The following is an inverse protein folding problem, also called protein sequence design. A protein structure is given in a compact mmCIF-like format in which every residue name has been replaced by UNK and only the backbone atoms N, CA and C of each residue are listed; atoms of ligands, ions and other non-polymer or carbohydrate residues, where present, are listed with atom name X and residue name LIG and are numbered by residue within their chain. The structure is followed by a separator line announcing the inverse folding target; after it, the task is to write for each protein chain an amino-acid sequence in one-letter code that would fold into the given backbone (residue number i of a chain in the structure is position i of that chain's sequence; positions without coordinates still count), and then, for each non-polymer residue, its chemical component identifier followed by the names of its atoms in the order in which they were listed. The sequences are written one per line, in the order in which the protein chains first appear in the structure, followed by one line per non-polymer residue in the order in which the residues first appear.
data_IF_257526417740
#
_entry.id   IF_257526417740
#
_cell.length_a   1.000
_cell.length_b   1.000
_cell.length_c   1.000
_cell.angle_alpha   90.00
_cell.angle_beta   90.00
_cell.angle_gamma   90.00
#
_symmetry.space_group_name_H-M   'P 1'
#
loop_
_entity.id
_entity.type
_entity.pdbx_description
1 polymer ?
#
# COMPACT_ATOMS: atom_id res chain seq x y z
N UNK A 1 37.45 62.19 17.41
CA UNK A 1 38.45 62.92 16.36
C UNK A 1 37.82 63.51 15.08
N UNK A 2 37.93 64.97 14.74
CA UNK A 2 37.45 65.70 13.59
C UNK A 2 37.83 64.87 12.40
N UNK A 3 36.88 64.37 11.54
CA UNK A 3 37.49 63.88 10.10
C UNK A 3 38.71 64.82 9.45
N UNK A 4 39.46 64.31 9.12
CA UNK A 4 40.62 65.59 8.07
C UNK A 4 39.77 66.16 6.93
N UNK A 5 40.42 67.35 6.20
CA UNK A 5 39.44 67.38 5.51
C UNK A 5 40.22 66.74 3.84
N UNK A 6 41.55 65.94 4.43
CA UNK A 6 42.24 65.62 3.12
C UNK A 6 41.78 64.09 3.24
N UNK A 7 41.32 63.22 2.13
CA UNK A 7 41.25 61.60 1.73
C UNK A 7 42.78 60.92 2.11
N UNK A 8 42.82 59.64 2.71
CA UNK A 8 43.31 59.09 2.57
C UNK A 8 44.43 58.66 1.60
N UNK A 9 43.63 58.91 0.20
CA UNK A 9 44.60 59.07 -1.17
C UNK A 9 45.27 60.20 -1.48
N UNK A 10 44.73 61.22 -1.05
CA UNK A 10 45.23 62.74 -1.17
C UNK A 10 46.23 62.79 -0.02
N UNK A 11 46.57 62.55 1.27
CA UNK A 11 47.50 62.22 2.06
C UNK A 11 48.95 61.59 1.50
N UNK A 12 48.42 60.43 1.03
CA UNK A 12 49.56 59.62 0.41
C UNK A 12 50.02 59.98 -1.40
N UNK A 13 49.13 60.76 -1.94
CA UNK A 13 49.71 61.26 -2.91
C UNK A 13 50.82 62.09 -2.63
N UNK A 14 50.26 63.50 -1.50
CA UNK A 14 51.34 64.53 -0.69
C UNK A 14 52.90 63.95 -0.51
N UNK A 15 52.72 62.98 -0.12
CA UNK A 15 54.00 62.05 0.64
C UNK A 15 55.14 61.44 -0.59
N UNK A 16 54.17 61.21 -1.40
CA UNK A 16 55.30 60.57 -2.78
C UNK A 16 55.91 61.64 -3.29
N UNK A 17 55.34 62.64 -3.34
CA UNK A 17 55.66 64.16 -4.02
C UNK A 17 57.40 64.34 -3.19
N UNK A 18 57.24 64.54 -2.24
CA UNK A 18 58.40 64.29 -1.48
C UNK A 18 58.96 63.17 -1.57
N UNK A 19 58.88 61.80 -1.82
CA UNK A 19 60.27 60.89 -1.80
C UNK A 19 60.21 61.03 -3.87
N UNK A 20 59.70 61.48 -4.27
CA UNK A 20 60.58 62.21 -5.44
C UNK A 20 61.03 63.63 -5.58
N UNK A 21 61.87 63.86 -4.52
CA UNK A 21 62.78 65.13 -4.99
C UNK A 21 62.42 66.06 -4.27
N UNK A 22 60.93 66.34 -4.37
CA UNK A 22 60.42 67.81 -4.35
C UNK A 22 60.86 68.04 -2.51
N UNK A 23 61.57 69.63 -2.24
CA UNK A 23 61.64 69.76 -0.52
C UNK A 23 60.27 69.58 0.15
N UNK A 24 60.69 68.93 1.12
CA UNK A 24 59.33 69.17 2.43
C UNK A 24 58.71 70.05 2.21
N UNK A 25 59.34 71.46 2.18
CA UNK A 25 58.21 72.88 2.72
C UNK A 25 58.03 73.19 1.30
N UNK A 26 58.56 72.53 0.15
CA UNK A 26 57.43 73.04 -0.89
C UNK A 26 55.82 72.89 -1.20
N UNK A 27 56.42 71.30 -0.63
CA UNK A 27 55.09 70.05 -0.87
C UNK A 27 53.80 70.77 0.44
N UNK A 28 54.62 70.88 1.59
CA UNK A 28 53.77 71.47 2.49
C UNK A 28 53.02 72.76 2.17
N UNK A 29 53.66 73.88 1.57
CA UNK A 29 53.00 75.15 0.69
C UNK A 29 52.18 74.82 -0.44
N UNK A 30 52.30 73.61 -1.09
CA UNK A 30 51.37 74.05 -2.09
C UNK A 30 49.98 72.86 -1.90
N UNK A 31 50.35 72.00 -1.08
CA UNK A 31 49.44 71.19 -0.17
C UNK A 31 48.78 72.25 0.84
N UNK A 32 49.26 73.19 0.83
CA UNK A 32 48.22 73.61 2.26
C UNK A 32 48.15 73.54 3.99
N UNK A 33 49.51 73.04 4.02
CA UNK A 33 49.60 72.07 5.28
C UNK A 33 50.83 72.54 6.08
N UNK A 34 50.68 72.01 7.54
CA UNK A 34 52.21 72.17 8.05
C UNK A 34 53.14 70.99 8.24
N UNK A 35 54.45 71.64 8.23
CA UNK A 35 55.13 70.63 8.51
C UNK A 35 55.02 69.59 9.43
N UNK A 36 54.61 69.35 10.38
CA UNK A 36 54.24 69.03 11.79
C UNK A 36 53.33 68.17 10.93
N UNK A 37 52.62 68.41 10.32
CA UNK A 37 51.09 67.47 10.07
C UNK A 37 52.14 66.32 8.85
N UNK A 38 52.96 66.90 7.78
CA UNK A 38 53.60 66.25 7.09
C UNK A 38 54.01 64.93 7.49
N UNK A 39 55.05 65.59 8.77
CA UNK A 39 56.19 64.56 9.50
C UNK A 39 55.14 63.63 10.29
N UNK A 40 53.54 63.89 10.48
CA UNK A 40 52.98 63.15 11.61
C UNK A 40 52.35 62.44 10.36
N UNK A 41 51.57 62.86 9.63
CA UNK A 41 51.20 61.70 8.05
C UNK A 41 52.11 60.89 7.65
N UNK A 42 53.56 61.31 7.47
CA UNK A 42 54.69 60.28 7.22
C UNK A 42 55.36 59.16 8.10
N UNK A 43 54.96 59.61 9.33
CA UNK A 43 55.04 58.24 10.50
C UNK A 43 53.86 57.31 10.55
N UNK A 44 52.65 57.76 10.04
CA UNK A 44 51.59 57.41 10.14
C UNK A 44 50.73 56.15 8.68
N UNK A 45 51.82 57.03 7.31
CA UNK A 45 51.30 56.20 5.89
C UNK A 45 52.34 55.98 5.54
N UNK A 46 53.86 56.62 5.55
CA UNK A 46 54.91 55.95 5.21
C UNK A 46 54.92 54.13 4.67
N UNK A 47 54.99 54.16 3.26
CA UNK A 47 54.67 52.77 3.20
C UNK A 47 53.79 52.02 2.74
N UNK A 48 52.61 52.82 2.79
CA UNK A 48 51.22 52.47 1.99
C UNK A 48 51.24 53.08 0.80
N UNK A 49 51.27 52.51 -0.52
CA UNK A 49 51.00 53.58 -1.59
C UNK A 49 49.65 53.46 -1.31
N UNK A 50 49.23 54.21 -2.71
CA UNK A 50 47.38 54.65 -2.85
C UNK A 50 47.27 53.41 -3.26
N UNK A 51 47.79 52.73 -4.38
CA UNK A 51 46.98 51.55 -4.46
C UNK A 51 46.79 49.87 -3.09
N UNK A 52 47.78 50.12 -2.35
CA UNK A 52 47.76 49.55 -1.60
C UNK A 52 46.84 49.64 -0.62
N UNK A 53 46.22 50.80 -0.35
CA UNK A 53 45.57 51.62 0.46
C UNK A 53 43.58 51.24 -0.41
N UNK A 54 43.99 51.40 -1.84
CA UNK A 54 42.37 50.91 -1.93
C UNK A 54 42.38 49.24 -2.46
N UNK A 55 43.63 48.45 -2.38
CA UNK A 55 43.15 47.29 -2.36
C UNK A 55 43.27 46.65 -0.38
N UNK A 56 43.20 47.37 0.36
CA UNK A 56 42.91 47.27 1.62
C UNK A 56 41.64 47.24 1.75
N UNK A 57 40.72 48.48 1.30
CA UNK A 57 39.31 48.79 1.33
C UNK A 57 38.56 47.87 0.54
N UNK A 58 39.25 47.35 -0.92
CA UNK A 58 38.46 46.32 -1.18
C UNK A 58 38.88 44.69 -0.57
N UNK A 59 39.48 44.76 0.17
CA UNK A 59 39.47 43.41 1.17
C UNK A 59 38.61 43.04 2.68
N UNK A 60 38.98 44.81 3.09
CA UNK A 60 37.75 45.11 3.50
C UNK A 60 36.23 44.83 3.25
N UNK A 61 35.74 45.49 2.48
CA UNK A 61 34.45 44.94 1.77
C UNK A 61 34.35 43.26 1.47
N UNK A 62 35.29 42.95 0.75
CA UNK A 62 34.97 41.69 0.42
C UNK A 62 34.95 40.67 2.14
N UNK A 63 36.34 40.81 3.02
CA UNK A 63 35.67 40.64 4.04
C UNK A 63 34.50 40.55 5.19
N UNK A 64 33.62 41.89 4.63
CA UNK A 64 32.59 41.81 5.24
C UNK A 64 31.18 41.49 4.60
N UNK A 65 31.87 41.15 3.26
CA UNK A 65 30.57 40.16 2.22
C UNK A 65 31.11 38.71 3.15
N UNK A 66 31.98 37.83 3.32
CA UNK A 66 31.97 36.70 3.73
C UNK A 66 31.98 36.52 4.67
N UNK A 67 32.02 37.09 5.82
CA UNK A 67 31.43 37.20 7.27
C UNK A 67 30.21 37.17 7.47
N UNK A 68 29.39 38.25 6.78
CA UNK A 68 28.03 38.06 6.62
C UNK A 68 27.58 36.52 5.88
N UNK A 69 28.32 35.93 5.00
CA UNK A 69 27.83 34.23 3.85
C UNK A 69 28.15 33.52 5.37
N UNK A 70 29.33 33.50 5.75
CA UNK A 70 29.76 32.66 6.82
C UNK A 70 28.82 32.68 8.22
N UNK A 71 28.06 33.76 8.27
CA UNK A 71 26.78 34.01 9.49
C UNK A 71 25.70 33.33 9.18
N UNK A 72 25.42 33.11 8.06
CA UNK A 72 24.36 33.08 7.11
C UNK A 72 24.59 31.31 7.45
N UNK A 73 25.48 31.03 6.60
CA UNK A 73 25.01 29.70 6.23
C UNK A 73 25.52 28.69 7.47
N UNK A 74 26.43 29.31 8.93
CA UNK A 74 26.31 28.93 10.31
C UNK A 74 25.17 28.78 10.80
N UNK A 75 23.83 29.70 10.57
CA UNK A 75 22.76 29.73 11.20
C UNK A 75 22.35 28.44 10.12
N UNK A 76 21.99 28.53 8.96
CA UNK A 76 21.40 27.21 8.13
C UNK A 76 22.38 25.94 8.74
N UNK A 77 23.10 25.65 8.83
CA UNK A 77 24.09 24.36 9.28
C UNK A 77 23.35 24.07 10.78
N UNK A 78 22.97 24.86 11.29
CA UNK A 78 22.79 24.78 12.90
C UNK A 78 21.42 24.04 12.68
N UNK A 79 20.64 25.24 11.86
CA UNK A 79 19.18 24.57 11.40
C UNK A 79 19.04 22.94 10.85
N UNK A 80 20.10 23.19 10.21
CA UNK A 80 20.17 21.02 9.44
C UNK A 80 20.59 20.40 10.35
N UNK A 81 21.25 20.54 11.15
CA UNK A 81 21.29 19.74 12.36
C UNK A 81 20.28 19.44 13.37
N UNK A 82 19.66 20.23 13.27
CA UNK A 82 18.56 20.05 14.75
C UNK A 82 17.46 19.33 13.53
N UNK A 83 17.28 19.25 12.12
CA UNK A 83 16.31 18.72 12.14
C UNK A 83 17.04 16.98 11.12
N UNK A 84 18.59 16.60 11.31
CA UNK A 84 19.09 15.79 10.94
C UNK A 84 18.66 14.45 11.43
N UNK A 85 18.17 13.90 12.36
CA UNK A 85 17.78 12.74 12.68
C UNK A 85 16.73 11.59 11.78
N UNK A 86 16.22 11.87 10.38
CA UNK A 86 15.55 10.57 9.81
C UNK A 86 15.56 11.41 8.36
N UNK A 87 15.62 10.84 7.27
CA UNK A 87 15.46 10.74 5.69
C UNK A 87 13.57 11.35 5.63
N UNK A 88 13.46 12.35 5.51
CA UNK A 88 12.44 12.78 5.58
C UNK A 88 11.80 12.66 3.85
N UNK A 89 11.21 10.86 4.02
CA UNK A 89 10.99 10.88 2.25
C UNK A 89 9.29 11.22 2.04
N UNK A 90 8.45 11.65 3.31
CA UNK A 90 7.05 11.70 2.86
C UNK A 90 6.69 13.14 3.00
N UNK A 91 6.09 13.66 2.19
CA UNK A 91 5.75 15.11 2.18
C UNK A 91 4.61 15.96 3.65
N UNK A 92 3.93 14.83 4.16
CA UNK A 92 3.50 15.32 5.85
C UNK A 92 4.82 16.22 6.40
N UNK A 93 6.10 15.00 6.30
CA UNK A 93 6.73 15.02 7.19
C UNK A 93 7.46 16.10 6.82
N UNK A 94 7.86 16.23 5.72
CA UNK A 94 8.38 17.52 4.93
C UNK A 94 7.64 18.73 5.40
N UNK A 95 6.35 18.87 5.68
CA UNK A 95 5.60 20.27 6.41
C UNK A 95 5.79 20.12 7.84
N UNK A 96 5.85 19.20 8.73
CA UNK A 96 6.17 19.24 10.25
C UNK A 96 7.33 19.45 10.57
N UNK A 97 8.58 19.31 9.48
CA UNK A 97 10.12 19.92 9.36
C UNK A 97 9.81 21.29 9.51
N UNK A 98 8.89 22.14 7.85
CA UNK A 98 9.36 23.48 8.11
C UNK A 98 8.44 23.78 9.27
N UNK A 99 7.22 23.49 9.93
CA UNK A 99 6.24 24.36 10.85
C UNK A 99 7.98 24.06 12.25
N UNK A 100 8.24 23.28 12.24
CA UNK A 100 9.20 22.97 13.45
C UNK A 100 10.37 23.85 13.40
N UNK A 101 10.67 23.91 11.96
CA UNK A 101 11.94 25.18 11.95
C UNK A 101 11.26 26.67 12.42
N UNK A 102 10.04 26.81 11.84
CA UNK A 102 9.63 28.17 11.73
C UNK A 102 8.84 28.23 13.68
N UNK A 103 8.57 27.26 14.23
CA UNK A 103 8.52 27.36 15.90
C UNK A 103 9.92 28.00 16.97
N UNK A 104 10.97 26.78 16.35
CA UNK A 104 12.06 26.82 17.44
C UNK A 104 13.12 28.22 16.82
N UNK A 105 13.64 28.13 15.36
CA UNK A 105 14.40 29.25 15.01
C UNK A 105 13.39 30.69 14.80
N UNK A 106 11.93 30.62 14.84
CA UNK A 106 11.75 32.15 14.61
C UNK A 106 11.68 32.73 13.08
N UNK A 107 11.61 31.60 12.13
CA UNK A 107 11.87 31.81 10.66
C UNK A 107 10.94 32.26 9.71
N UNK A 108 11.04 32.72 8.22
CA UNK A 108 9.51 32.36 7.71
C UNK A 108 10.36 31.32 6.52
N UNK A 109 8.70 31.45 6.41
CA UNK A 109 8.42 29.87 5.22
C UNK A 109 9.45 30.03 4.73
N UNK A 110 9.78 31.18 3.95
CA UNK A 110 10.61 31.05 3.25
C UNK A 110 12.03 30.58 3.59
N UNK A 111 12.33 31.25 4.41
CA UNK A 111 14.06 31.00 4.71
C UNK A 111 13.70 29.07 5.06
N UNK A 112 12.75 28.48 5.70
CA UNK A 112 12.91 27.12 6.20
C UNK A 112 12.40 26.48 5.11
N UNK A 113 11.52 26.57 3.92
CA UNK A 113 12.13 25.65 2.79
C UNK A 113 13.50 25.48 2.22
N UNK A 114 13.82 27.40 2.36
CA UNK A 114 15.19 26.91 1.39
C UNK A 114 16.28 26.19 1.95
N UNK A 115 16.07 26.25 3.24
CA UNK A 115 16.97 25.07 4.52
C UNK A 115 16.84 23.96 4.17
N UNK A 116 15.63 23.57 3.90
CA UNK A 116 15.05 22.53 4.28
C UNK A 116 15.30 21.81 2.38
N UNK A 117 15.39 22.86 1.59
CA UNK A 117 15.32 22.51 0.21
C UNK A 117 13.91 21.44 -0.60
N UNK A 118 12.60 22.26 0.22
CA UNK A 118 11.50 21.81 0.28
C UNK A 118 11.29 22.99 -0.92
N UNK A 119 10.16 22.72 -1.86
CA UNK A 119 9.13 23.67 -2.78
C UNK A 119 8.22 23.91 -1.98
N UNK A 120 7.66 25.53 -1.93
CA UNK A 120 6.88 26.53 -1.33
C UNK A 120 5.49 25.70 -1.84
N UNK A 121 5.21 25.22 -2.83
CA UNK A 121 3.90 24.67 -3.08
C UNK A 121 3.84 23.58 -2.29
N UNK A 122 4.54 22.73 -2.07
CA UNK A 122 4.33 21.19 -1.38
C UNK A 122 3.63 21.93 0.05
N UNK A 123 4.35 23.18 0.91
CA UNK A 123 3.96 23.19 2.07
C UNK A 123 2.66 24.27 1.69
N UNK A 124 2.21 24.91 1.15
CA UNK A 124 1.10 25.70 1.13
C UNK A 124 0.16 24.47 0.54
N UNK A 125 0.24 23.25 0.04
CA UNK A 125 -0.52 22.42 -1.09
C UNK A 125 -1.79 21.77 0.62
N UNK A 126 -2.98 22.27 0.44
CA UNK A 126 -3.57 21.69 1.22
C UNK A 126 -4.68 20.70 -0.25
N UNK A 127 -4.33 19.29 0.70
CA UNK A 127 -5.39 18.36 0.28
C UNK A 127 -6.77 18.73 0.12
N UNK A 128 -7.04 18.50 -1.21
CA UNK A 128 -8.30 18.45 -1.85
C UNK A 128 -9.20 16.61 -1.52
N UNK A 129 -9.50 16.76 -0.45
CA UNK A 129 -10.36 15.10 -0.38
C UNK A 129 -11.36 15.17 -0.54
N UNK A 130 -12.58 15.46 -1.55
CA UNK A 130 -13.79 15.35 -1.50
C UNK A 130 -14.31 14.56 -1.57
N UNK A 131 -14.17 13.21 -0.98
CA UNK A 131 -15.52 11.36 -1.59
C UNK A 131 -14.63 10.51 -0.35
N UNK A 132 -14.11 10.89 0.81
CA UNK A 132 -13.12 9.92 1.80
C UNK A 132 -14.07 9.31 2.78
N UNK A 133 -14.99 10.34 3.25
CA UNK A 133 -15.84 10.00 4.15
C UNK A 133 -16.87 8.61 3.70
N UNK A 134 -17.21 8.89 2.58
CA UNK A 134 -18.06 7.90 2.02
C UNK A 134 -17.73 6.66 1.64
N UNK A 135 -16.41 6.53 0.98
CA UNK A 135 -15.85 5.67 0.39
C UNK A 135 -15.09 4.86 1.49
N UNK A 136 -14.75 5.69 2.82
CA UNK A 136 -14.38 4.44 3.90
C UNK A 136 -15.60 4.04 4.99
N UNK A 137 -17.17 4.68 4.62
CA UNK A 137 -18.03 4.30 5.19
C UNK A 137 -18.44 3.23 4.61
N UNK A 138 -18.17 3.00 3.11
CA UNK A 138 -18.68 1.81 2.17
C UNK A 138 -17.30 0.91 2.15
N UNK A 139 -16.49 0.89 2.39
CA UNK A 139 -15.22 -0.06 2.93
C UNK A 139 -15.88 -1.01 4.17
N UNK A 140 -16.54 0.24 5.71
CA UNK A 140 -16.69 -0.68 6.14
C UNK A 140 -17.77 -1.13 6.23
N UNK A 141 -19.16 -0.75 5.65
CA UNK A 141 -19.91 -1.76 5.30
C UNK A 141 -20.11 -2.97 5.33
N UNK A 142 -19.08 -3.12 4.17
CA UNK A 142 -18.40 -4.30 3.13
C UNK A 142 -18.07 -5.80 4.13
N UNK A 143 -16.83 -4.64 4.77
CA UNK A 143 -16.16 -5.05 5.90
C UNK A 143 -16.67 -5.90 6.83
N UNK A 144 -18.08 -5.46 7.37
CA UNK A 144 -19.19 -6.03 8.51
C UNK A 144 -19.59 -7.00 8.24
N UNK A 145 -20.31 -6.70 7.22
CA UNK A 145 -20.94 -8.22 6.27
C UNK A 145 -19.76 -9.25 6.00
N UNK A 146 -18.65 -8.74 5.51
CA UNK A 146 -17.87 -9.66 4.89
C UNK A 146 -16.17 -10.07 5.45
N UNK A 147 -16.40 -9.95 7.12
CA UNK A 147 -15.37 -9.83 8.19
C UNK A 147 -13.84 -10.94 7.31
N UNK A 148 -13.93 -11.59 6.61
CA UNK A 148 -13.10 -12.39 5.95
C UNK A 148 -12.54 -11.86 4.27
N UNK A 149 -12.97 -11.08 3.79
CA UNK A 149 -12.85 -10.31 3.11
C UNK A 149 -11.41 -8.85 2.84
N UNK A 150 -10.32 -9.42 2.02
CA UNK A 150 -9.09 -8.86 2.05
C UNK A 150 -9.53 -7.65 0.95
N UNK A 151 -8.37 -6.64 1.26
CA UNK A 151 -8.82 -5.60 0.18
C UNK A 151 -8.98 -5.55 -1.13
N UNK A 152 -8.55 -6.49 -1.52
CA UNK A 152 -8.80 -6.77 -2.88
C UNK A 152 -10.34 -6.93 -3.38
N UNK A 153 -10.58 -7.71 -2.71
CA UNK A 153 -12.28 -8.16 -2.79
C UNK A 153 -12.92 -7.29 -2.49
N UNK A 154 -12.93 -6.34 -1.46
CA UNK A 154 -13.37 -5.28 -1.03
C UNK A 154 -13.25 -3.69 -2.67
N UNK A 155 -12.22 -4.18 -2.64
CA UNK A 155 -12.01 -3.40 -4.12
C UNK A 155 -12.62 -3.81 -5.45
N UNK A 156 -13.25 -5.35 -5.92
CA UNK A 156 -14.18 -5.37 -6.92
C UNK A 156 -15.32 -5.71 -6.46
N UNK A 157 -15.88 -5.63 -5.27
CA UNK A 157 -16.92 -4.83 -4.65
C UNK A 157 -17.42 -4.09 -5.09
N UNK A 158 -16.64 -2.67 -4.68
CA UNK A 158 -16.39 -1.34 -4.93
C UNK A 158 -16.86 -0.90 -6.50
N UNK A 159 -15.52 -1.71 -7.19
CA UNK A 159 -15.89 -1.53 -8.73
C UNK A 159 -16.94 -1.92 -9.31
N UNK A 160 -17.66 -2.78 -8.86
CA UNK A 160 -18.93 -3.63 -8.80
C UNK A 160 -20.31 -2.51 -8.31
N UNK A 161 -20.35 -1.67 -7.63
CA UNK A 161 -20.95 -0.70 -6.84
C UNK A 161 -20.85 0.87 -7.54
N UNK A 162 -19.38 1.08 -8.78
CA UNK A 162 -19.04 2.16 -9.51
C UNK A 162 -18.33 2.96 -9.11
N UNK A 163 -17.76 2.56 -7.76
CA UNK A 163 -16.52 2.99 -8.00
C UNK A 163 -15.73 3.49 -8.28
N UNK A 164 -14.89 4.11 -8.85
CA UNK A 164 -13.94 4.82 -10.08
C UNK A 164 -12.26 4.02 -8.84
N UNK A 165 -11.90 3.47 -7.92
CA UNK A 165 -10.52 3.81 -6.97
C UNK A 165 -9.83 3.04 -7.03
N UNK A 166 -8.64 3.40 -7.19
CA UNK A 166 -7.46 2.46 -7.08
C UNK A 166 -7.35 1.59 -5.96
N UNK A 167 -6.86 0.56 -6.71
CA UNK A 167 -6.57 -0.44 -5.42
C UNK A 167 -5.58 -0.08 -4.16
N UNK A 168 -4.72 0.72 -4.72
CA UNK A 168 -3.40 1.46 -3.80
C UNK A 168 -4.11 1.68 -2.29
N UNK A 169 -4.90 2.97 -3.00
CA UNK A 169 -6.08 3.84 -2.02
C UNK A 169 -6.74 3.09 -1.19
N UNK A 170 -7.66 2.12 -1.78
CA UNK A 170 -8.73 0.96 -0.87
C UNK A 170 -7.35 0.40 0.17
N UNK A 171 -6.38 0.12 0.05
CA UNK A 171 -5.45 -0.33 0.38
C UNK A 171 -4.85 0.32 1.72
N UNK A 172 -4.41 1.80 1.59
CA UNK A 172 -3.91 2.51 2.58
C UNK A 172 -5.37 2.37 3.89
N UNK A 173 -6.86 2.88 3.17
CA UNK A 173 -7.76 3.40 3.80
C UNK A 173 -8.04 2.05 4.74
N UNK A 174 -8.33 0.48 4.05
CA UNK A 174 -8.34 -0.44 4.73
C UNK A 174 -7.42 -0.39 5.66
N UNK A 175 -6.09 -0.49 5.80
CA UNK A 175 -4.92 -0.18 6.93
C UNK A 175 -5.10 1.05 7.80
N UNK A 176 -5.61 1.80 7.47
CA UNK A 176 -6.02 3.07 8.55
C UNK A 176 -7.15 2.68 9.15
N UNK A 177 -7.71 1.77 8.87
CA UNK A 177 -9.65 1.65 9.54
C UNK A 177 -8.68 0.22 10.13
N UNK A 178 -7.83 -0.35 10.39
CA UNK A 178 -7.41 -1.36 11.22
C UNK A 178 -8.17 -2.75 10.61
N UNK A 179 -8.45 -2.57 9.50
CA UNK A 179 -9.21 -4.17 8.66
C UNK A 179 -8.26 -5.20 8.46
N UNK A 180 -6.93 -4.78 8.38
CA UNK A 180 -6.36 -6.02 7.99
C UNK A 180 -6.27 -7.37 8.76
N UNK A 181 -6.33 -8.64 7.44
CA UNK A 181 -6.68 -10.08 7.84
C UNK A 181 -5.55 -10.55 8.78
N UNK A 182 -5.65 -11.50 9.54
CA UNK A 182 -4.51 -11.20 10.59
C UNK A 182 -3.83 -12.56 9.24
N UNK A 183 -2.48 -12.63 8.90
CA UNK A 183 -1.48 -13.33 8.02
C UNK A 183 -1.54 -14.77 8.80
N UNK A 184 -2.17 -15.81 8.70
CA UNK A 184 -2.04 -17.11 8.93
C UNK A 184 -0.57 -17.44 8.85
N UNK A 185 0.44 -17.57 9.62
CA UNK A 185 1.91 -18.36 9.33
C UNK A 185 1.74 -19.03 8.08
N UNK A 186 2.77 -18.96 6.91
CA UNK A 186 2.64 -19.58 5.96
C UNK A 186 3.03 -21.02 5.91
N UNK A 187 2.56 -22.66 6.39
CA UNK A 187 2.83 -23.77 6.88
C UNK A 187 3.94 -23.51 5.28
N UNK A 188 5.32 -24.40 6.05
CA UNK A 188 6.20 -24.80 5.08
C UNK A 188 5.95 -25.21 3.36
N UNK A 189 5.71 -24.40 2.21
CA UNK A 189 5.34 -25.06 1.20
C UNK A 189 6.38 -26.34 0.35
N UNK A 190 6.21 -27.21 0.68
CA UNK A 190 7.11 -28.18 0.15
C UNK A 190 6.80 -28.46 -1.43
N UNK A 191 7.51 -27.92 -2.36
CA UNK A 191 7.37 -27.73 -3.19
C UNK A 191 6.21 -28.84 -4.18
N UNK A 192 5.36 -28.06 -4.30
CA UNK A 192 4.18 -29.03 -5.13
C UNK A 192 5.19 -29.34 -6.37
N UNK A 193 5.39 -30.87 -6.89
CA UNK A 193 5.82 -30.80 -8.46
C UNK A 193 4.61 -31.11 -8.84
N UNK A 194 4.93 -29.97 -10.07
CA UNK A 194 3.55 -29.98 -11.19
C UNK A 194 3.66 -30.98 -11.76
N UNK A 195 2.17 -31.72 -11.33
CA UNK A 195 2.07 -33.27 -11.97
C UNK A 195 0.93 -33.36 -12.75
N UNK A 196 0.94 -33.67 -14.05
CA UNK A 196 0.17 -33.31 -14.94
C UNK A 196 -1.08 -34.34 -15.57
N UNK A 197 -1.24 -35.58 -14.74
CA UNK A 197 -1.94 -36.34 -15.22
C UNK A 197 -3.73 -35.86 -15.32
N UNK A 198 -4.44 -35.49 -14.77
CA UNK A 198 -5.87 -35.02 -14.76
C UNK A 198 -6.46 -33.86 -15.49
N UNK A 199 -7.40 -34.38 -16.82
CA UNK A 199 -8.00 -33.16 -17.52
C UNK A 199 -8.78 -32.42 -17.09
N UNK A 200 -8.37 -30.64 -17.22
CA UNK A 200 -9.30 -29.61 -16.77
C UNK A 200 -10.59 -29.34 -17.13
N UNK A 201 -11.78 -29.08 -16.16
CA UNK A 201 -13.21 -29.50 -17.22
C UNK A 201 -13.41 -28.35 -17.97
N UNK A 202 -13.71 -28.28 -18.94
CA UNK A 202 -14.11 -27.60 -20.53
C UNK A 202 -15.26 -26.87 -20.14
N UNK A 203 -16.48 -27.31 -19.39
CA UNK A 203 -17.53 -26.64 -19.58
C UNK A 203 -18.40 -27.23 -17.87
N UNK A 204 -19.42 -26.40 -17.87
CA UNK A 204 -20.61 -26.65 -16.62
C UNK A 204 -20.97 -28.10 -16.63
N UNK A 205 -20.61 -28.67 -15.55
CA UNK A 205 -21.56 -30.00 -15.36
C UNK A 205 -20.30 -31.28 -16.04
N UNK A 206 -19.21 -30.73 -16.68
CA UNK A 206 -18.46 -31.87 -16.77
C UNK A 206 -17.35 -32.20 -15.82
N UNK A 207 -16.79 -31.59 -14.71
CA UNK A 207 -16.69 -32.55 -13.19
C UNK A 207 -17.00 -31.65 -12.40
N UNK A 208 -17.97 -33.01 -11.46
CA UNK A 208 -17.92 -31.95 -9.81
C UNK A 208 -16.77 -32.42 -8.97
N UNK A 209 -16.63 -31.91 -7.93
CA UNK A 209 -15.93 -32.42 -6.75
C UNK A 209 -16.86 -32.20 -5.57
N UNK A 210 -16.54 -33.48 -5.04
CA UNK A 210 -17.43 -33.30 -3.18
C UNK A 210 -16.60 -34.01 -2.40
N UNK A 211 -17.01 -33.59 -0.98
CA UNK A 211 -16.25 -33.71 0.42
C UNK A 211 -16.83 -33.70 1.35
N UNK A 212 -16.55 -34.16 2.64
CA UNK A 212 -17.28 -34.04 3.51
C UNK A 212 -16.99 -32.88 4.61
N UNK A 213 -17.35 -31.66 5.09
CA UNK A 213 -16.94 -30.99 6.30
C UNK A 213 -17.68 -31.31 7.67
N UNK A 214 -16.61 -31.62 8.19
CA UNK A 214 -17.32 -31.54 10.11
C UNK A 214 -17.31 -29.74 10.69
N UNK A 215 -18.14 -30.12 11.53
CA UNK A 215 -18.19 -29.15 12.48
C UNK A 215 -19.46 -29.93 13.85
N UNK A 216 -19.70 -28.96 14.71
CA UNK A 216 -20.48 -29.12 15.45
C UNK A 216 -21.72 -28.00 16.32
N UNK A 217 -22.62 -28.45 16.83
CA UNK A 217 -23.23 -27.15 16.95
C UNK A 217 -23.26 -26.85 18.35
N UNK A 218 -23.90 -25.69 18.92
CA UNK A 218 -23.63 -24.94 20.36
C UNK A 218 -23.69 -25.80 21.51
N UNK A 219 -24.42 -26.96 21.16
CA UNK A 219 -24.77 -27.93 22.27
C UNK A 219 -23.43 -29.37 22.38
N UNK A 220 -22.55 -28.60 21.35
CA UNK A 220 -21.63 -30.14 21.31
C UNK A 220 -21.58 -30.99 20.40
N UNK A 221 -22.97 -30.96 19.51
CA UNK A 221 -23.69 -32.33 18.89
C UNK A 221 -22.89 -32.05 17.63
N UNK A 222 -22.20 -33.02 16.91
CA UNK A 222 -21.56 -33.07 15.55
C UNK A 222 -22.14 -32.97 14.65
N UNK A 223 -22.02 -32.27 13.57
CA UNK A 223 -23.00 -32.21 12.25
C UNK A 223 -21.31 -32.67 11.19
N UNK A 224 -21.96 -33.45 10.13
CA UNK A 224 -21.34 -33.55 8.57
C UNK A 224 -22.07 -32.54 7.52
N UNK A 225 -21.21 -32.25 6.42
CA UNK A 225 -21.88 -31.41 5.87
C UNK A 225 -21.20 -31.85 4.49
N UNK A 226 -22.03 -32.13 3.39
CA UNK A 226 -22.01 -32.71 1.93
C UNK A 226 -21.65 -31.72 1.71
N UNK A 227 -20.57 -31.22 0.85
CA UNK A 227 -20.10 -29.99 0.06
C UNK A 227 -20.20 -30.75 -1.29
N UNK A 228 -20.64 -29.71 -2.56
CA UNK A 228 -20.06 -30.06 -4.17
C UNK A 228 -20.24 -28.75 -4.33
N UNK A 229 -19.19 -28.85 -5.48
CA UNK A 229 -18.73 -27.72 -6.55
C UNK A 229 -18.50 -28.12 -7.31
N UNK A 230 -18.83 -27.21 -8.74
CA UNK A 230 -18.47 -27.60 -10.11
C UNK A 230 -17.60 -27.11 -10.59
N UNK A 231 -16.00 -28.06 -10.49
CA UNK A 231 -14.86 -27.50 -10.91
C UNK A 231 -14.23 -26.24 -11.93
N UNK A 232 -15.36 -26.50 -12.95
CA UNK A 232 -15.12 -25.44 -14.25
C UNK A 232 -15.61 -23.87 -14.01
N UNK A 233 -16.92 -24.08 -12.89
CA UNK A 233 -17.91 -22.46 -13.11
C UNK A 233 -17.43 -22.13 -11.58
N UNK A 234 -16.95 -22.87 -10.40
CA UNK A 234 -16.65 -22.65 -9.45
C UNK A 234 -17.89 -22.61 -8.31
N UNK A 235 -18.80 -22.99 -9.12
CA UNK A 235 -20.93 -22.90 -8.47
C UNK A 235 -20.72 -24.36 -7.98
N UNK A 236 -21.64 -23.88 -6.53
CA UNK A 236 -21.81 -24.65 -5.51
C UNK A 236 -22.98 -25.22 -5.55
N UNK A 237 -23.43 -26.41 -6.31
CA UNK A 237 -24.86 -26.84 -6.26
C UNK A 237 -25.38 -27.14 -4.70
N UNK A 238 -24.71 -27.81 -3.80
CA UNK A 238 -24.99 -27.92 -2.32
C UNK A 238 -23.93 -27.75 -0.92
N UNK A 239 -24.67 -27.56 -0.04
CA UNK A 239 -24.10 -27.45 1.29
C UNK A 239 -24.97 -28.45 2.18
N UNK A 240 -25.23 -29.46 2.43
CA UNK A 240 -26.25 -30.29 3.16
C UNK A 240 -25.72 -30.50 4.02
N UNK A 241 -26.29 -30.10 5.27
CA UNK A 241 -25.76 -30.87 6.91
C UNK A 241 -26.43 -31.53 7.32
N UNK A 242 -25.60 -32.79 8.38
CA UNK A 242 -26.97 -33.72 8.77
C UNK A 242 -25.80 -34.58 10.07
N UNK A 243 -26.60 -35.09 11.02
CA UNK A 243 -26.16 -35.54 11.94
C UNK A 243 -25.14 -36.60 11.57
N UNK A 244 -25.50 -37.80 10.97
CA UNK A 244 -25.29 -38.90 9.93
C UNK A 244 -25.43 -39.02 8.77
N UNK A 245 -24.44 -39.13 7.76
CA UNK A 245 -25.08 -39.49 6.26
C UNK A 245 -24.64 -41.19 6.01
N UNK A 246 -25.57 -41.80 5.54
CA UNK A 246 -25.75 -42.75 4.69
C UNK A 246 -25.26 -42.70 3.07
N UNK A 247 -24.74 -43.67 2.46
CA UNK A 247 -25.14 -43.82 1.41
C UNK A 247 -26.08 -43.26 0.54
N UNK A 248 -27.48 -43.41 0.66
CA UNK A 248 -28.70 -43.66 0.26
C UNK A 248 -28.92 -41.69 0.77
N UNK A 249 -28.11 -41.29 1.66
CA UNK A 249 -28.28 -39.71 1.73
C UNK A 249 -27.58 -39.16 0.97
N UNK A 250 -26.66 -39.49 0.18
CA UNK A 250 -25.53 -38.44 -0.77
C UNK A 250 -26.61 -38.98 -1.85
N UNK A 251 -26.94 -40.26 -2.06
CA UNK A 251 -28.07 -40.07 -3.56
C UNK A 251 -29.15 -39.55 -3.62
N UNK A 252 -29.71 -39.08 -2.35
CA UNK A 252 -30.90 -38.08 -2.71
C UNK A 252 -31.19 -36.62 -2.60
N UNK A 253 -29.45 -36.37 -2.18
CA UNK A 253 -28.98 -34.79 -2.22
C UNK A 253 -28.49 -34.52 -3.90
N UNK A 254 -27.73 -35.45 -4.30
CA UNK A 254 -27.76 -35.62 -5.64
C UNK A 254 -28.60 -35.62 -6.97
N UNK A 255 -29.76 -36.39 -6.61
CA UNK A 255 -30.76 -36.69 -7.02
C UNK A 255 -31.53 -35.86 -6.90
N UNK A 256 -31.80 -34.56 -5.63
CA UNK A 256 -32.78 -33.31 -5.95
C UNK A 256 -31.37 -32.38 -6.44
N UNK A 257 -30.08 -32.21 -6.53
CA UNK A 257 -29.56 -31.18 -7.45
C UNK A 257 -29.31 -31.08 -8.91
N UNK A 258 -29.32 -32.67 -9.33
CA UNK A 258 -28.64 -33.43 -10.81
C UNK A 258 -30.37 -33.04 -11.28
N UNK A 259 -31.71 -33.27 -10.46
CA UNK A 259 -32.65 -32.85 -11.44
C UNK A 259 -33.45 -31.45 -11.57
N UNK A 260 -32.28 -30.48 -10.67
CA UNK A 260 -32.69 -28.87 -11.14
C UNK A 260 -31.58 -28.69 -12.34
N UNK A 261 -29.88 -28.95 -12.04
CA UNK A 261 -28.67 -28.40 -12.63
C UNK A 261 -28.22 -29.18 -14.20
N UNK A 262 -28.63 -30.72 -14.37
CA UNK A 262 -28.18 -31.30 -15.13
C UNK A 262 -27.86 -32.40 -14.18
N UNK A 263 -27.31 -33.54 -14.83
CA UNK A 263 -26.14 -34.49 -14.26
C UNK A 263 -24.36 -34.16 -15.19
N UNK A 264 -23.70 -34.35 -13.75
CA UNK A 264 -21.99 -34.08 -14.25
C UNK A 264 -21.82 -35.42 -15.04
N UNK A 265 -20.57 -35.04 -15.97
CA UNK A 265 -20.02 -36.13 -16.52
C UNK A 265 -19.07 -37.21 -15.93
N UNK A 266 -18.65 -36.30 -14.65
CA UNK A 266 -17.81 -37.02 -13.29
C UNK A 266 -17.84 -36.24 -12.12
N UNK A 267 -17.75 -36.91 -11.38
CA UNK A 267 -17.85 -36.86 -9.93
C UNK A 267 -16.25 -37.01 -9.31
N UNK A 268 -16.01 -36.42 -8.71
CA UNK A 268 -13.99 -36.14 -7.77
C UNK A 268 -14.91 -36.77 -6.43
N UNK A 269 -14.34 -37.45 -5.83
CA UNK A 269 -14.54 -38.13 -4.59
C UNK A 269 -13.28 -38.43 -3.49
N UNK A 270 -13.15 -38.39 -2.40
CA UNK A 270 -12.15 -38.98 -1.68
C UNK A 270 -12.40 -40.36 -1.15
N UNK A 271 -11.90 -41.30 -0.77
CA UNK A 271 -12.11 -42.42 -0.59
C UNK A 271 -13.12 -42.56 0.68
N UNK A 272 -13.50 -41.69 0.94
CA UNK A 272 -14.26 -41.69 2.51
C UNK A 272 -15.65 -43.09 2.55
N UNK A 273 -15.47 -43.84 3.18
CA UNK A 273 -16.60 -45.14 3.31
C UNK A 273 -18.04 -44.88 3.39
N UNK A 274 -18.63 -43.50 3.11
CA UNK A 274 -19.83 -43.30 2.76
C UNK A 274 -20.32 -43.00 0.75
N UNK A 275 -18.64 -42.37 0.54
CA UNK A 275 -18.49 -42.78 -1.39
C UNK A 275 -18.34 -43.85 -1.48
N UNK A 276 -17.46 -44.96 -0.69
CA UNK A 276 -17.58 -46.58 -1.27
C UNK A 276 -18.64 -47.15 -1.05
N UNK A 277 -20.02 -46.58 -1.00
CA UNK A 277 -21.30 -47.22 -1.12
C UNK A 277 -22.05 -47.79 -1.99
N UNK A 278 -22.59 -49.04 -1.68
CA UNK A 278 -23.22 -49.83 -3.24
C UNK A 278 -24.35 -48.97 -3.70
N UNK A 279 -25.13 -47.92 -2.54
CA UNK A 279 -26.34 -46.85 -3.30
C UNK A 279 -25.62 -45.97 -4.31
N UNK A 280 -24.12 -45.17 -3.98
CA UNK A 280 -23.71 -44.54 -4.62
C UNK A 280 -23.41 -44.91 -5.99
N UNK A 281 -22.45 -46.04 -5.97
CA UNK A 281 -22.20 -46.57 -7.22
C UNK A 281 -23.22 -47.05 -8.43
N UNK A 282 -24.55 -47.82 -7.82
CA UNK A 282 -25.71 -48.13 -8.18
C UNK A 282 -26.19 -46.67 -8.58
N UNK A 283 -26.17 -45.42 -8.61
CA UNK A 283 -26.77 -44.11 -8.81
C UNK A 283 -25.91 -43.63 -10.06
N UNK A 284 -24.46 -43.78 -9.92
CA UNK A 284 -24.03 -43.40 -10.69
C UNK A 284 -23.60 -44.29 -11.88
N UNK A 285 -23.83 -45.47 -12.14
CA UNK A 285 -24.29 -46.45 -12.95
C UNK A 285 -25.42 -46.15 -13.78
N UNK A 286 -26.08 -46.04 -13.04
CA UNK A 286 -27.74 -45.54 -13.32
C UNK A 286 -28.27 -44.34 -13.99
N UNK A 287 -27.53 -43.10 -13.67
CA UNK A 287 -26.96 -42.03 -14.35
C UNK A 287 -26.31 -41.81 -15.06
N UNK A 288 -24.89 -42.73 -15.76
CA UNK A 288 -23.87 -42.48 -16.28
C UNK A 288 -23.04 -41.79 -16.13
N UNK A 289 -22.82 -41.52 -14.64
CA UNK A 289 -21.93 -40.70 -14.20
C UNK A 289 -20.39 -41.41 -13.18
N UNK A 290 -19.49 -41.31 -14.05
CA UNK A 290 -18.39 -41.91 -14.32
C UNK A 290 -17.71 -41.06 -12.09
N UNK A 291 -17.43 -41.70 -11.03
CA UNK A 291 -17.08 -41.78 -9.95
C UNK A 291 -15.68 -41.76 -10.07
N UNK A 292 -14.78 -40.70 -10.23
CA UNK A 292 -13.15 -40.45 -10.09
C UNK A 292 -12.61 -40.31 -8.54
N UNK A 293 -12.37 -41.56 -8.02
CA UNK A 293 -11.78 -41.70 -6.61
C UNK A 293 -10.52 -40.90 -6.26
N UNK A 294 -10.53 -40.31 -5.79
CA UNK A 294 -8.88 -39.76 -5.32
C UNK A 294 -8.26 -40.78 -4.80
N UNK A 295 -6.89 -40.59 -5.36
CA UNK A 295 -5.86 -42.10 -4.81
C UNK A 295 -5.46 -41.55 -3.17
N UNK A 296 -5.35 -42.87 -2.32
CA UNK A 296 -4.71 -42.45 -1.09
C UNK A 296 -3.32 -41.71 -0.90
N UNK A 297 -3.38 -40.99 0.45
CA UNK A 297 -2.71 -39.90 0.63
C UNK A 297 -1.96 -38.68 -0.44
N UNK A 298 -2.99 -38.44 -1.57
CA UNK A 298 -2.84 -37.42 -2.39
C UNK A 298 -3.99 -36.73 -2.31
N UNK A 299 -3.73 -35.28 -1.53
CA UNK A 299 -4.77 -34.43 -0.96
C UNK A 299 -4.71 -33.70 -2.22
N UNK A 300 -4.54 -33.49 -3.28
CA UNK A 300 -3.78 -32.61 -4.51
C UNK A 300 -5.08 -33.27 -5.39
N UNK A 301 -5.45 -34.14 -5.41
CA UNK A 301 -6.16 -34.86 -6.46
C UNK A 301 -7.88 -34.04 -6.20
N UNK A 302 -8.10 -33.57 -5.08
CA UNK A 302 -9.46 -32.33 -5.01
C UNK A 302 -9.62 -31.30 -4.45
N UNK A 303 -8.21 -30.59 -4.81
CA UNK A 303 -7.81 -29.10 -4.90
C UNK A 303 -9.00 -28.11 -4.71
N UNK A 304 -9.36 -28.43 -5.84
CA UNK A 304 -10.83 -27.27 -6.11
C UNK A 304 -11.66 -27.53 -4.61
N UNK A 305 -11.81 -28.59 -4.15
CA UNK A 305 -13.27 -28.46 -3.37
C UNK A 305 -12.55 -28.37 -1.22
N UNK A 306 -11.11 -29.23 -1.38
CA UNK A 306 -10.16 -28.13 -0.51
C UNK A 306 -10.22 -26.75 -0.39
N UNK A 307 -9.89 -26.32 -1.47
CA UNK A 307 -10.07 -24.66 -1.67
C UNK A 307 -11.75 -24.62 -1.31
N UNK A 308 -12.45 -24.61 -1.78
CA UNK A 308 -14.13 -24.31 -1.57
C UNK A 308 -13.78 -24.57 -0.23
N UNK A 309 -13.69 -25.94 0.55
CA UNK A 309 -13.88 -26.43 2.08
C UNK A 309 -13.12 -25.10 3.01
N UNK A 310 -12.30 -25.01 2.58
CA UNK A 310 -11.44 -23.64 3.36
C UNK A 310 -11.69 -22.21 3.57
N UNK A 311 -12.51 -21.83 1.84
CA UNK A 311 -13.33 -20.59 2.28
C UNK A 311 -14.68 -21.00 2.97
N UNK A 312 -15.41 -21.86 2.83
CA UNK A 312 -16.68 -22.11 3.53
C UNK A 312 -16.43 -22.20 5.19
N UNK A 313 -15.48 -22.84 5.48
CA UNK A 313 -15.02 -22.86 6.90
C UNK A 313 -14.85 -21.66 7.15
N UNK A 314 -13.68 -20.77 6.69
CA UNK A 314 -13.56 -19.57 6.87
C UNK A 314 -14.36 -18.19 6.83
N UNK A 315 -15.28 -18.35 6.07
CA UNK A 315 -16.57 -17.09 5.65
C UNK A 315 -17.83 -17.70 6.56
N UNK A 316 -17.92 -19.03 7.10
CA UNK A 316 -19.35 -19.53 7.08
C UNK A 316 -19.43 -20.18 8.52
N UNK A 317 -18.05 -21.07 8.83
CA UNK A 317 -18.76 -22.36 9.76
C UNK A 317 -18.00 -21.47 11.27
N UNK A 318 -16.52 -20.67 11.01
CA UNK A 318 -16.06 -20.12 12.01
C UNK A 318 -16.88 -18.83 12.54
N UNK A 319 -17.87 -17.97 11.68
CA UNK A 319 -18.41 -16.87 11.54
C UNK A 319 -19.73 -17.00 12.71
N UNK A 320 -20.23 -18.26 12.64
CA UNK A 320 -21.54 -18.79 13.12
C UNK A 320 -21.41 -19.68 14.36
N UNK A 321 -22.33 -19.37 15.26
CA UNK A 321 -22.74 -20.44 16.27
C UNK A 321 -24.02 -20.94 15.37
N UNK A 322 -24.32 -22.26 15.21
CA UNK A 322 -24.71 -23.18 15.14
C UNK A 322 -26.25 -24.07 16.35
N UNK A 323 -27.20 -23.12 16.65
CA UNK A 323 -28.22 -23.76 17.83
C UNK A 323 -28.66 -24.93 17.66
N UNK A 324 -29.31 -25.48 16.40
CA UNK A 324 -29.89 -26.43 15.71
C UNK A 324 -29.82 -26.80 14.17
N UNK A 325 -30.37 -28.32 13.58
CA UNK A 325 -29.46 -28.68 12.65
C UNK A 325 -30.18 -27.96 11.21
N UNK A 326 -31.51 -27.07 11.41
CA UNK A 326 -32.35 -26.30 10.35
C UNK A 326 -31.73 -25.00 10.38
N UNK A 327 -31.15 -24.38 11.80
CA UNK A 327 -30.24 -23.19 11.83
C UNK A 327 -28.93 -23.13 11.06
N UNK A 328 -28.32 -24.18 11.14
CA UNK A 328 -27.52 -24.95 10.24
C UNK A 328 -27.65 -24.93 9.09
N UNK A 329 -28.35 -25.66 8.26
CA UNK A 329 -29.54 -25.68 7.11
C UNK A 329 -29.35 -24.40 6.25
N UNK A 330 -30.32 -23.05 7.27
CA UNK A 330 -30.37 -21.74 6.92
C UNK A 330 -29.07 -21.33 6.29
N UNK A 331 -28.30 -21.33 7.38
CA UNK A 331 -27.28 -20.62 7.53
C UNK A 331 -25.84 -20.69 6.19
N UNK A 332 -26.04 -21.98 6.15
CA UNK A 332 -25.11 -22.64 5.28
C UNK A 332 -26.08 -22.14 3.68
N UNK A 333 -27.25 -22.04 3.67
CA UNK A 333 -27.61 -21.96 2.00
C UNK A 333 -27.77 -20.88 1.85
N UNK A 334 -27.77 -19.60 2.85
CA UNK A 334 -27.73 -18.14 3.16
C UNK A 334 -26.36 -18.11 2.07
N UNK A 335 -25.40 -18.62 2.65
CA UNK A 335 -23.60 -18.70 2.61
C UNK A 335 -23.61 -18.94 1.51
N UNK A 336 -24.33 -20.05 0.81
CA UNK A 336 -23.99 -21.05 -0.98
C UNK A 336 -24.81 -19.60 -1.67
N UNK A 337 -25.84 -19.16 -1.08
CA UNK A 337 -26.14 -17.91 -2.21
C UNK A 337 -25.35 -16.96 -2.37
N UNK A 338 -24.75 -16.51 -1.11
CA UNK A 338 -23.89 -15.26 -1.69
C UNK A 338 -22.62 -15.88 -2.20
N UNK A 339 -21.99 -16.98 -1.36
CA UNK A 339 -21.06 -17.67 -2.47
C UNK A 339 -21.21 -17.65 -4.19
N UNK A 340 -21.64 -18.07 -4.57
CA UNK A 340 -22.29 -18.29 -5.93
C UNK A 340 -22.95 -17.14 -6.66
N UNK A 341 -23.73 -16.13 -5.98
CA UNK A 341 -24.32 -14.84 -6.88
C UNK A 341 -23.46 -14.06 -6.67
N UNK A 342 -22.72 -13.41 -5.58
CA UNK A 342 -22.30 -12.63 -5.05
C UNK A 342 -20.56 -12.55 -4.88
N UNK A 343 -20.12 -13.17 -4.38
CA UNK A 343 -18.87 -13.55 -4.26
C UNK A 343 -17.65 -13.12 -5.08
N UNK A 344 -16.93 -12.52 -5.39
CA UNK A 344 -16.11 -12.54 -6.51
C UNK A 344 -14.78 -13.31 -6.67
N UNK A 345 -14.43 -14.20 -7.63
CA UNK A 345 -13.69 -15.39 -7.79
C UNK A 345 -12.44 -15.41 -8.65
N UNK A 346 -11.09 -14.73 -8.04
CA UNK A 346 -10.18 -14.85 -9.01
C UNK A 346 -9.66 -15.39 -10.26
N UNK A 347 -10.00 -17.04 -9.86
CA UNK A 347 -9.85 -17.84 -10.95
C UNK A 347 -10.93 -18.11 -12.18
N UNK A 348 -11.81 -17.13 -11.64
CA UNK A 348 -13.13 -16.94 -12.97
C UNK A 348 -13.35 -15.08 -13.35
N UNK A 349 -12.03 -14.95 -13.16
CA UNK A 349 -11.76 -13.17 -13.82
C UNK A 349 -12.63 -12.37 -12.92
N UNK A 350 -12.86 -12.51 -11.47
CA UNK A 350 -13.49 -11.76 -10.61
C UNK A 350 -15.04 -11.92 -10.64
N UNK A 351 -15.74 -12.69 -11.51
CA UNK A 351 -17.39 -13.19 -11.77
C UNK A 351 -17.69 -13.68 -10.31
N UNK A 352 -19.02 -13.67 -10.34
CA UNK A 352 -19.58 -14.66 -9.21
C UNK A 352 -19.89 -16.07 -9.66
N UNK A 353 -19.68 -16.82 -9.40
CA UNK A 353 -19.72 -18.51 -9.80
C UNK A 353 -21.35 -18.67 -10.99
N UNK A 354 -22.27 -18.16 -10.23
CA UNK A 354 -23.66 -18.25 -11.35
C UNK A 354 -23.58 -17.45 -12.58
N UNK A 355 -22.40 -16.39 -12.78
CA UNK A 355 -22.09 -16.03 -14.42
C UNK A 355 -21.96 -17.15 -15.41
N UNK A 356 -21.29 -17.93 -15.16
CA UNK A 356 -20.72 -19.37 -15.79
C UNK A 356 -21.90 -20.26 -15.98
N UNK A 357 -23.06 -19.90 -15.24
CA UNK A 357 -23.90 -21.25 -15.57
C UNK A 357 -25.01 -20.74 -16.39
N UNK A 358 -25.34 -19.78 -16.63
CA UNK A 358 -25.96 -18.95 -17.97
C UNK A 358 -25.05 -18.47 -19.05
N UNK A 359 -23.97 -18.79 -19.55
CA UNK A 359 -22.92 -18.06 -20.28
C UNK A 359 -23.24 -19.55 -21.79
N UNK A 360 -23.64 -18.73 -22.78
CA UNK A 360 -22.90 -19.35 -24.07
C UNK A 360 -21.42 -19.12 -24.06
N UNK A 361 -20.51 -20.03 -25.04
CA UNK A 361 -19.31 -20.29 -24.88
C UNK A 361 -18.68 -18.80 -25.45
N UNK A 362 -19.39 -17.57 -25.91
CA UNK A 362 -18.78 -16.75 -26.64
C UNK A 362 -18.01 -15.73 -25.40
N UNK A 363 -18.41 -15.60 -24.03
CA UNK A 363 -18.04 -14.87 -22.96
C UNK A 363 -16.54 -14.67 -22.24
N UNK A 364 -15.79 -15.58 -22.68
CA UNK A 364 -14.36 -15.63 -21.88
C UNK A 364 -13.22 -15.24 -22.15
N UNK A 365 -12.95 -14.00 -21.84
CA UNK A 365 -11.84 -13.29 -22.48
C UNK A 365 -10.55 -14.93 -22.58
N UNK A 366 -10.04 -14.91 -24.09
CA UNK A 366 -8.84 -14.88 -24.82
C UNK A 366 -7.85 -14.24 -23.93
N UNK A 367 -6.84 -14.91 -23.41
CA UNK A 367 -6.05 -14.23 -22.49
C UNK A 367 -4.92 -14.05 -23.89
N UNK A 368 -4.00 -13.43 -23.32
CA UNK A 368 -2.59 -12.84 -24.72
C UNK A 368 -1.33 -14.49 -24.37
#
# INVERSE_FOLDING_TARGET
MKASKFTEAQIAFVLKQAEGGTPVGEVCRKAGISDATFYNWRKKYAGLMPSEMKRLRQLEDENAKLKRIVADLSLDKAMLQDVLFKKALRPARKRELVDRLQGEWKISTRRACAVLQIDRSLYVYKSKRGTQAELTQRIREICATRVCYGYRRVHILLQRDGWAVNPKRIYCLYKELGMQLRNKVPRRRVKAKVREDRRPATHTNDIWAMDFVHDQLATGRKIRILTVIDTFSRFSPATDPRFSYRGEDVVQTLERICGQMGYPRSIRVDQGSEFVSRDLDLWAYQKGVVLDFSRPGKPTDNSFIESFNGKFRAECLNTHWFMSLDDARAKMEAWRQDYNEVRPHSAIGNKPPISLLNGSPADLPVGP
#
